data_IF_349499388351
#
_entry.id   IF_349499388351
#
_cell.length_a   1.000
_cell.length_b   1.000
_cell.length_c   1.000
_cell.angle_alpha   90.00
_cell.angle_beta   90.00
_cell.angle_gamma   90.00
#
_symmetry.space_group_name_H-M   'P 1'
#
loop_
_entity.id
_entity.type
_entity.pdbx_description
1 polymer ?
#
# COMPACT_ATOMS: atom_id res chain seq x y z
N UNK A 1 -14.52 -6.26 9.86
CA UNK A 1 -13.90 -6.14 8.68
C UNK A 1 -12.39 -5.93 8.94
N UNK A 2 -11.62 -6.81 8.53
CA UNK A 2 -10.21 -6.99 8.54
C UNK A 2 -9.26 -5.54 8.40
N UNK A 3 -9.42 -5.52 6.90
CA UNK A 3 -8.74 -4.09 6.57
C UNK A 3 -9.54 -3.05 7.20
N UNK A 4 -10.52 -2.71 8.06
CA UNK A 4 -10.68 -1.78 8.33
C UNK A 4 -11.63 -0.71 7.27
N UNK A 5 -11.94 -1.46 6.37
CA UNK A 5 -12.50 -0.80 5.53
C UNK A 5 -14.13 -1.63 5.23
N UNK A 6 -15.06 -1.06 5.15
CA UNK A 6 -16.63 -1.73 4.47
C UNK A 6 -16.48 -2.32 3.45
N UNK A 7 -17.45 -3.02 2.66
CA UNK A 7 -17.81 -3.61 1.60
C UNK A 7 -18.15 -2.66 0.38
N UNK A 8 -18.39 -1.62 0.77
CA UNK A 8 -18.94 -0.70 -0.10
C UNK A 8 -17.41 0.74 -0.68
N UNK A 9 -16.46 0.33 -0.11
CA UNK A 9 -14.79 1.11 -0.12
C UNK A 9 -15.29 1.46 -1.29
N UNK A 10 -14.74 2.93 -1.80
CA UNK A 10 -14.27 3.19 -2.90
C UNK A 10 -13.07 3.16 -3.14
N UNK A 11 -12.35 3.25 -4.19
CA UNK A 11 -11.21 2.91 -4.78
C UNK A 11 -10.53 4.82 -5.92
N UNK A 12 -9.67 5.24 -4.93
CA UNK A 12 -9.35 6.92 -5.15
C UNK A 12 -7.92 6.75 -6.82
N UNK A 13 -8.39 7.38 -8.04
CA UNK A 13 -7.48 7.52 -8.74
C UNK A 13 -6.24 8.44 -8.60
N UNK A 14 -5.46 8.83 -9.29
CA UNK A 14 -4.28 9.40 -8.86
C UNK A 14 -5.02 10.91 -8.87
N UNK A 15 -5.89 11.98 -8.71
CA UNK A 15 -6.04 12.77 -9.22
C UNK A 15 -6.52 13.34 -7.96
N UNK A 16 -7.69 11.90 -7.42
CA UNK A 16 -8.43 12.01 -5.91
C UNK A 16 -7.64 11.89 -4.43
N UNK A 17 -6.47 11.16 -5.13
CA UNK A 17 -5.03 10.93 -3.97
C UNK A 17 -4.65 12.32 -3.86
N UNK A 18 -4.16 12.69 -4.91
CA UNK A 18 -3.37 14.31 -4.85
C UNK A 18 -4.07 15.53 -4.17
N UNK A 19 -5.71 15.24 -4.67
CA UNK A 19 -6.34 16.74 -3.61
C UNK A 19 -6.81 16.14 -2.41
N UNK A 20 -6.40 15.14 -2.07
CA UNK A 20 -6.20 14.07 -0.61
C UNK A 20 -4.82 14.83 -0.16
N UNK A 21 -3.99 14.28 -0.66
CA UNK A 21 -2.75 15.03 -0.03
C UNK A 21 -2.46 15.95 -0.11
N UNK A 22 -2.88 17.17 -1.04
CA UNK A 22 -2.81 18.77 -0.77
C UNK A 22 -3.49 19.08 0.67
N UNK A 23 -4.31 18.56 0.56
CA UNK A 23 -5.55 19.06 1.83
C UNK A 23 -4.54 18.96 3.01
N UNK A 24 -3.77 17.25 3.44
CA UNK A 24 -3.22 16.99 4.59
C UNK A 24 -2.28 17.82 4.52
N UNK A 25 -1.30 17.95 3.64
CA UNK A 25 -0.29 19.00 3.66
C UNK A 25 -0.46 20.42 4.08
N UNK A 26 -1.30 20.93 3.30
CA UNK A 26 -2.22 22.26 4.13
C UNK A 26 -2.39 22.37 5.38
N UNK A 27 -3.31 21.45 5.98
CA UNK A 27 -3.77 21.11 7.39
C UNK A 27 -2.54 21.08 8.60
N UNK A 28 -1.68 20.94 8.14
CA UNK A 28 -0.01 20.43 8.95
C UNK A 28 0.60 21.76 8.38
N UNK A 29 0.32 22.84 7.70
CA UNK A 29 0.61 23.96 7.75
C UNK A 29 1.93 23.49 7.08
N UNK A 30 2.01 22.56 6.10
CA UNK A 30 3.13 23.02 5.25
C UNK A 30 2.78 23.74 3.85
N UNK A 31 3.63 24.16 3.65
CA UNK A 31 3.85 24.69 2.43
C UNK A 31 4.15 23.86 1.11
N UNK A 32 3.28 23.61 0.30
CA UNK A 32 2.68 23.18 -0.57
C UNK A 32 3.58 23.30 -1.97
N UNK A 33 4.10 25.01 -2.12
CA UNK A 33 4.82 25.22 -3.46
C UNK A 33 6.18 24.54 -3.21
N UNK A 34 6.68 24.60 -1.74
CA UNK A 34 8.20 23.34 -1.37
C UNK A 34 7.75 22.26 -1.59
N UNK A 35 6.58 21.55 -1.06
CA UNK A 35 6.14 20.29 -0.88
C UNK A 35 5.71 19.71 -1.11
N UNK A 36 5.54 19.76 -2.45
CA UNK A 36 4.18 19.35 -3.81
C UNK A 36 3.36 17.96 -2.82
N UNK A 37 2.31 18.42 -3.58
CA UNK A 37 1.58 16.67 -3.19
C UNK A 37 2.01 15.76 -4.06
N UNK A 38 2.10 16.03 -5.11
CA UNK A 38 2.43 14.71 -6.36
C UNK A 38 3.70 14.51 -5.54
N UNK A 39 4.70 14.95 -4.80
CA UNK A 39 5.77 14.80 -4.29
C UNK A 39 5.98 13.61 -3.49
N UNK A 40 4.86 13.80 -2.66
CA UNK A 40 3.93 13.25 -1.43
C UNK A 40 3.49 12.05 -1.81
N UNK A 41 2.69 11.73 -3.08
CA UNK A 41 2.62 10.90 -3.18
C UNK A 41 3.17 9.98 -3.86
N UNK A 42 4.59 10.16 -4.80
CA UNK A 42 5.77 9.36 -4.92
C UNK A 42 6.09 8.72 -3.95
N UNK A 43 6.23 9.04 -3.04
CA UNK A 43 6.81 9.04 -2.25
C UNK A 43 6.12 7.77 -1.02
N UNK A 44 5.13 7.70 -1.29
CA UNK A 44 4.06 6.98 -0.54
C UNK A 44 3.62 5.80 -1.48
N UNK A 45 3.40 5.80 -2.79
CA UNK A 45 3.59 4.94 -3.43
C UNK A 45 4.96 4.34 -3.65
N UNK A 46 6.12 5.02 -3.34
CA UNK A 46 7.59 3.92 -3.58
C UNK A 46 7.38 2.92 -2.16
N UNK A 47 6.57 3.45 -1.49
CA UNK A 47 6.98 2.45 0.18
C UNK A 47 5.84 1.77 -0.34
N UNK A 48 4.54 1.69 -0.48
CA UNK A 48 3.25 1.11 -0.72
C UNK A 48 4.09 -0.29 -1.38
N UNK A 49 4.62 0.00 -2.84
CA UNK A 49 5.26 -0.90 -3.54
C UNK A 49 6.20 -1.69 -2.93
N UNK A 50 6.81 -1.25 -1.91
CA UNK A 50 7.84 -2.26 -1.07
C UNK A 50 6.95 -2.87 -0.19
N UNK A 51 5.84 -2.49 0.19
CA UNK A 51 4.93 -3.02 1.20
C UNK A 51 5.18 -2.68 2.49
N UNK A 52 5.60 -1.45 2.43
CA UNK A 52 5.81 -0.34 3.73
C UNK A 52 4.40 -0.06 4.57
N UNK A 53 3.91 -0.43 5.16
CA UNK A 53 2.85 0.28 6.11
C UNK A 53 3.70 1.53 6.74
N UNK A 54 2.53 2.67 7.45
CA UNK A 54 3.10 3.74 7.77
C UNK A 54 4.48 3.73 8.57
N UNK A 55 4.05 2.73 9.94
CA UNK A 55 4.85 2.37 10.68
C UNK A 55 6.26 1.51 10.41
N UNK A 56 6.31 1.38 8.81
CA UNK A 56 7.11 0.09 8.43
C UNK A 56 8.28 1.22 7.92
N UNK A 57 7.93 2.34 7.41
CA UNK A 57 9.11 3.50 6.52
C UNK A 57 10.14 3.55 7.35
N UNK A 58 11.51 3.52 6.94
CA UNK A 58 12.77 4.07 7.48
C UNK A 58 12.75 5.38 7.39
N UNK A 59 13.42 5.51 9.01
CA UNK A 59 13.41 7.28 9.47
C UNK A 59 14.35 8.08 8.42
N UNK A 60 15.32 7.22 7.71
CA UNK A 60 15.93 8.36 7.01
C UNK A 60 14.93 8.35 5.61
N UNK A 61 13.93 7.58 5.19
CA UNK A 61 13.07 8.26 3.98
C UNK A 61 12.31 8.64 4.85
N UNK A 62 11.37 8.47 5.66
CA UNK A 62 10.45 9.62 5.99
C UNK A 62 11.30 11.31 5.93
N UNK A 63 12.70 10.77 6.61
CA UNK A 63 12.91 12.71 6.55
C UNK A 63 12.94 13.02 5.22
N UNK A 64 12.85 12.74 3.57
CA UNK A 64 13.29 13.22 2.65
C UNK A 64 11.73 14.06 2.60
N UNK A 65 10.60 13.87 3.05
CA UNK A 65 9.86 14.89 2.25
C UNK A 65 9.45 15.65 3.97
N UNK A 66 8.89 17.06 3.62
CA UNK A 66 8.95 18.48 4.38
C UNK A 66 9.51 18.32 5.91
N UNK A 67 10.79 18.22 5.81
CA UNK A 67 11.84 17.98 6.64
C UNK A 67 11.61 16.89 7.95
N UNK A 68 11.13 15.67 7.55
CA UNK A 68 11.04 14.59 8.63
C UNK A 68 9.60 14.30 8.47
N UNK A 69 8.73 15.01 7.69
CA UNK A 69 7.23 14.89 8.09
C UNK A 69 6.56 13.70 7.33
N UNK A 70 7.42 13.03 6.28
CA UNK A 70 7.00 11.86 5.33
C UNK A 70 6.23 10.99 6.06
N UNK A 71 6.70 10.42 7.34
CA UNK A 71 5.92 9.20 7.77
C UNK A 71 4.43 9.51 8.34
N UNK A 72 4.47 10.80 8.94
CA UNK A 72 3.68 11.46 9.86
C UNK A 72 2.46 11.70 8.51
N UNK A 73 2.59 12.47 7.21
CA UNK A 73 1.86 12.54 6.63
C UNK A 73 1.11 11.39 5.96
N UNK A 74 2.35 10.44 5.58
CA UNK A 74 1.68 8.71 5.01
C UNK A 74 0.60 8.81 5.95
N UNK A 75 0.81 8.55 7.84
CA UNK A 75 -0.23 7.86 8.72
C UNK A 75 -1.39 8.71 8.53
N UNK A 76 -1.11 10.09 8.62
CA UNK A 76 -2.60 10.70 8.42
C UNK A 76 -3.53 10.84 7.32
N UNK A 77 -3.01 10.34 5.86
CA UNK A 77 -2.90 9.97 4.85
C UNK A 77 -4.68 8.67 5.22
N UNK A 78 -3.27 7.56 5.21
CA UNK A 78 -4.12 6.30 5.53
C UNK A 78 -5.43 6.26 6.25
N UNK A 79 -4.81 7.43 7.47
CA UNK A 79 -6.14 7.82 8.14
C UNK A 79 -7.21 8.23 7.92
N UNK A 80 -7.08 8.83 6.96
CA UNK A 80 -8.11 10.00 6.20
C UNK A 80 -8.70 8.88 4.85
N UNK A 81 -8.02 7.92 4.79
CA UNK A 81 -8.86 7.36 3.82
C UNK A 81 -9.56 5.94 4.34
N UNK A 82 -9.38 5.68 5.73
CA UNK A 82 -10.68 4.53 6.20
C UNK A 82 -11.61 5.75 6.83
N UNK A 83 -10.98 6.52 7.18
CA UNK A 83 -12.61 7.74 7.29
C UNK A 83 -13.42 7.56 5.96
N UNK A 84 -13.21 8.27 4.84
CA UNK A 84 -13.68 8.07 3.81
C UNK A 84 -13.79 6.68 3.45
N UNK A 85 -13.98 5.69 3.75
CA UNK A 85 -14.07 4.33 3.49
C UNK A 85 -13.72 4.17 2.09
N UNK A 86 -12.07 4.06 1.85
CA UNK A 86 -11.55 4.61 0.83
C UNK A 86 -10.16 3.66 0.64
N UNK A 87 -9.74 3.43 -0.06
CA UNK A 87 -8.22 2.47 -0.81
C UNK A 87 -7.90 3.45 -1.62
N UNK A 88 -6.64 3.55 -1.94
CA UNK A 88 -5.68 4.13 -3.29
C UNK A 88 -5.23 2.23 -3.82
N UNK A 89 -5.15 2.24 -5.17
CA UNK A 89 -4.32 0.80 -6.34
C UNK A 89 -3.43 0.54 -5.37
N UNK A 90 -2.38 0.87 -4.50
CA UNK A 90 -1.14 0.71 -3.49
C UNK A 90 -1.81 0.15 -2.52
N UNK A 91 -2.99 0.25 -2.06
CA UNK A 91 -3.43 -0.45 -0.80
C UNK A 91 -4.29 -1.48 -0.72
N UNK A 92 -4.94 -1.90 -2.22
CA UNK A 92 -5.42 -3.21 -2.56
C UNK A 92 -4.35 -4.02 -2.13
N UNK A 93 -3.42 -3.71 -2.93
CA UNK A 93 -2.17 -5.13 -2.54
C UNK A 93 -1.53 -5.00 -0.75
N UNK A 94 -1.38 -3.99 -0.31
CA UNK A 94 -0.75 -3.91 0.91
C UNK A 94 -1.84 -4.44 2.06
N UNK A 95 -3.00 -3.86 2.26
CA UNK A 95 -4.00 -4.29 2.57
C UNK A 95 -4.26 -5.96 2.62
N UNK A 96 -4.33 -6.34 1.90
CA UNK A 96 -4.08 -8.08 1.46
C UNK A 96 -2.81 -8.87 2.24
N UNK A 97 -1.73 -7.89 1.95
CA UNK A 97 -0.13 -8.63 2.96
C UNK A 97 -0.57 -8.46 4.51
N UNK A 98 -1.10 -7.13 4.92
CA UNK A 98 -1.37 -7.11 5.87
C UNK A 98 -2.16 -8.28 6.32
N UNK A 99 -3.25 -8.39 6.02
CA UNK A 99 -4.12 -9.25 6.30
C UNK A 99 -3.21 -10.72 6.63
N UNK A 100 -2.94 -11.07 5.50
CA UNK A 100 -2.53 -12.91 5.17
C UNK A 100 -1.43 -12.67 6.09
N UNK A 101 -0.38 -11.88 7.02
CA UNK A 101 0.61 -11.61 7.84
C UNK A 101 -0.10 -11.75 9.31
N UNK A 102 -1.17 -10.83 9.39
CA UNK A 102 -1.94 -11.18 10.64
C UNK A 102 -2.84 -12.01 11.15
N UNK A 103 -3.78 -12.40 10.15
CA UNK A 103 -4.83 -13.63 9.76
C UNK A 103 -4.40 -14.91 8.62
N UNK A 104 -3.36 -15.76 9.45
CA UNK A 104 -3.13 -16.96 8.76
C UNK A 104 -4.22 -17.83 8.13
N UNK A 105 -5.43 -17.52 9.08
CA UNK A 105 -6.62 -18.89 8.45
C UNK A 105 -7.06 -18.29 6.99
N UNK A 106 -7.05 -17.22 6.92
CA UNK A 106 -7.82 -15.76 6.13
C UNK A 106 -6.49 -16.83 4.57
N UNK A 107 -4.86 -16.65 4.69
CA UNK A 107 -4.32 -17.18 3.88
C UNK A 107 -4.43 -18.48 3.45
N UNK A 108 -4.59 -19.17 4.61
CA UNK A 108 -4.56 -20.68 4.48
C UNK A 108 -6.16 -21.13 3.48
N UNK A 109 -7.07 -20.14 3.68
CA UNK A 109 -8.22 -20.40 2.57
C UNK A 109 -7.69 -20.35 1.38
N UNK A 110 -6.96 -19.27 0.74
CA UNK A 110 -6.84 -18.90 -0.40
C UNK A 110 -5.90 -19.88 -0.93
N UNK A 111 -4.51 -20.22 -0.19
CA UNK A 111 -3.96 -21.18 -0.37
C UNK A 111 -4.39 -22.76 -0.67
N UNK A 112 -5.39 -22.80 0.11
CA UNK A 112 -6.19 -24.39 -0.47
C UNK A 112 -6.71 -24.29 -1.61
N UNK A 113 -7.14 -22.54 -1.94
CA UNK A 113 -7.83 -22.54 -3.45
C UNK A 113 -6.94 -22.94 -4.50
N UNK A 114 -5.87 -21.68 -4.59
CA UNK A 114 -5.01 -21.84 -5.53
C UNK A 114 -3.99 -22.93 -5.40
N UNK A 115 -4.70 -24.22 -6.00
CA UNK A 115 -3.24 -25.08 -6.46
C UNK A 115 -2.07 -25.04 -7.28
N UNK A 116 -2.75 -24.05 -8.77
CA UNK A 116 -1.50 -23.97 -8.95
C UNK A 116 -1.48 -22.50 -9.74
N UNK A 117 -0.52 -22.08 -9.55
CA UNK A 117 -0.36 -20.42 -9.34
C UNK A 117 0.28 -19.96 -11.42
N UNK A 118 0.09 -19.22 -12.26
CA UNK A 118 0.66 -18.99 -13.31
C UNK A 118 0.76 -17.48 -13.09
N UNK A 119 1.81 -16.89 -13.63
CA UNK A 119 2.12 -15.26 -13.12
C UNK A 119 2.51 -14.86 -14.55
N UNK A 120 2.26 -13.75 -15.33
CA UNK A 120 2.68 -13.51 -16.40
C UNK A 120 3.83 -12.10 -16.17
N UNK A 121 4.69 -11.88 -16.84
CA UNK A 121 5.11 -10.69 -16.91
C UNK A 121 6.15 -10.13 -15.36
N UNK A 122 6.51 -11.55 -14.66
CA UNK A 122 7.21 -11.35 -13.80
C UNK A 122 8.26 -10.38 -13.39
N UNK A 123 8.83 -10.24 -14.71
CA UNK A 123 10.24 -9.38 -14.91
C UNK A 123 10.01 -7.82 -14.25
N UNK A 124 8.39 -7.33 -14.15
CA UNK A 124 7.73 -6.27 -13.76
C UNK A 124 7.26 -6.34 -12.54
N UNK A 125 7.34 -7.14 -11.87
CA UNK A 125 6.72 -7.32 -10.45
C UNK A 125 7.39 -6.26 -9.29
N UNK A 126 6.99 -5.48 -8.76
CA UNK A 126 7.27 -5.16 -7.56
C UNK A 126 7.47 -5.69 -6.28
N UNK A 127 8.49 -5.28 -4.97
CA UNK A 127 8.36 -5.80 -3.94
C UNK A 127 7.55 -6.57 -3.47
N UNK A 128 6.21 -5.38 -3.03
CA UNK A 128 5.09 -6.22 -2.46
C UNK A 128 4.21 -7.14 -3.14
N UNK A 129 4.19 -7.35 -4.33
CA UNK A 129 3.51 -8.00 -5.33
C UNK A 129 4.44 -9.23 -5.02
N UNK A 130 5.82 -9.27 -5.45
CA UNK A 130 6.94 -10.55 -5.27
C UNK A 130 6.19 -11.39 -3.86
N UNK A 131 5.86 -10.12 -2.66
CA UNK A 131 6.08 -11.15 -1.33
C UNK A 131 4.15 -11.45 -1.17
N UNK A 132 3.18 -10.68 -1.59
CA UNK A 132 2.17 -11.67 -1.88
C UNK A 132 2.15 -12.90 -2.56
N UNK A 133 2.72 -12.81 -3.84
CA UNK A 133 3.08 -14.50 -4.39
C UNK A 133 3.34 -15.36 -3.55
N UNK A 134 4.77 -14.97 -2.97
CA UNK A 134 5.21 -15.82 -1.79
C UNK A 134 4.36 -16.35 -1.03
N UNK A 135 3.79 -15.69 -0.18
CA UNK A 135 3.05 -15.71 1.06
C UNK A 135 1.66 -16.79 -0.23
N UNK A 136 1.13 -16.87 -1.06
CA UNK A 136 0.19 -17.87 -1.86
C UNK A 136 1.10 -18.91 -1.67
N UNK A 137 1.78 -19.07 -2.49
CA UNK A 137 2.31 -20.11 -2.87
C UNK A 137 3.35 -21.02 -1.78
N UNK A 138 3.83 -20.65 -1.12
CA UNK A 138 4.37 -21.17 0.20
C UNK A 138 4.72 -22.45 0.46
N UNK A 139 2.94 -23.14 0.65
CA UNK A 139 2.45 -24.23 0.88
C UNK A 139 2.47 -25.02 -0.16
N UNK A 140 2.57 -24.77 -1.38
CA UNK A 140 2.37 -26.00 -2.43
C UNK A 140 3.56 -25.39 -3.42
N UNK A 141 4.02 -24.65 -3.22
CA UNK A 141 4.88 -24.47 -4.30
C UNK A 141 4.91 -25.12 -5.80
N UNK A 142 3.80 -24.45 -6.20
CA UNK A 142 3.20 -25.01 -7.68
C UNK A 142 3.01 -23.55 -7.96
N UNK A 143 3.86 -22.76 -8.23
CA UNK A 143 4.02 -21.26 -9.32
C UNK A 143 4.88 -21.21 -10.52
N UNK A 144 4.31 -21.02 -11.38
CA UNK A 144 5.23 -21.02 -13.02
C UNK A 144 4.81 -19.35 -12.78
N UNK A 145 5.85 -18.87 -13.15
CA UNK A 145 6.25 -17.35 -13.83
C UNK A 145 6.73 -17.28 -15.41
N UNK A 146 6.54 -16.58 -15.81
CA UNK A 146 6.56 -16.22 -17.10
C UNK A 146 6.93 -14.24 -17.40
N UNK A 147 8.62 -13.97 -17.66
CA UNK A 147 9.08 -13.09 -17.84
C UNK A 147 11.15 -13.12 -18.06
#
# INVERSE_FOLDING_TARGET
ELAGLRSDFTILDADDQQRLMKQIIQAEGIDEKRWPARQLASHIDGWKNRGLAPDKVPAGEAQAFANGKGGELYAAYQARLKVLNAADFGDLLLEVLTIFQNHPEVLAEYQERFKYMLVDEYQDTNVAQYLWLRLLAQKRKNICCVG
#
